data_IF_961619867861
#
_entry.id   IF_961619867861
#
_cell.length_a   1.000
_cell.length_b   1.000
_cell.length_c   1.000
_cell.angle_alpha   90.00
_cell.angle_beta   90.00
_cell.angle_gamma   90.00
#
_symmetry.space_group_name_H-M   'P 1'
#
loop_
_entity.id
_entity.type
_entity.pdbx_description
1 polymer ?
#
# COMPACT_ATOMS: atom_id res chain seq x y z
N UNK A 1 -13.45 -21.98 -15.74
CA UNK A 1 -12.91 -21.73 -14.95
C UNK A 1 -12.69 -21.78 -14.08
N UNK A 2 -11.76 -22.07 -13.52
CA UNK A 2 -10.84 -22.90 -12.62
C UNK A 2 -10.78 -21.69 -11.55
N UNK A 3 -12.31 -21.56 -10.84
CA UNK A 3 -11.56 -20.26 -9.68
C UNK A 3 -11.39 -21.10 -8.22
N UNK A 4 -11.65 -22.10 -8.33
CA UNK A 4 -11.89 -22.22 -7.04
C UNK A 4 -10.43 -22.53 -6.31
N UNK A 5 -9.45 -22.40 -6.83
CA UNK A 5 -8.26 -22.60 -6.06
C UNK A 5 -7.96 -21.31 -5.56
N UNK A 6 -8.57 -20.12 -6.10
CA UNK A 6 -8.53 -18.92 -5.55
C UNK A 6 -9.19 -18.31 -4.58
N UNK A 7 -10.33 -19.00 -4.59
CA UNK A 7 -10.92 -19.06 -3.36
C UNK A 7 -10.25 -19.08 -1.80
N UNK A 8 -9.10 -20.05 -1.94
CA UNK A 8 -8.62 -19.88 -0.78
C UNK A 8 -7.34 -18.99 -0.71
N UNK A 9 -7.36 -18.54 -1.67
CA UNK A 9 -6.03 -17.56 -1.95
C UNK A 9 -6.73 -16.25 -1.38
N UNK A 10 -5.92 -15.06 -0.80
CA UNK A 10 -6.71 -13.81 -0.83
C UNK A 10 -5.79 -13.23 -1.57
N UNK A 11 -7.11 -12.70 -2.72
CA UNK A 11 -6.30 -11.39 -3.84
C UNK A 11 -6.36 -10.02 -2.91
N UNK A 12 -4.98 -9.94 -3.70
CA UNK A 12 -4.27 -8.52 -3.30
C UNK A 12 -5.19 -7.13 -3.99
N UNK A 13 -5.13 -6.34 -2.21
CA UNK A 13 -6.59 -5.02 -2.87
C UNK A 13 -5.67 -4.30 -2.97
N UNK A 14 -6.47 -3.41 -4.05
CA UNK A 14 -5.54 -2.13 -4.20
C UNK A 14 -6.67 -0.98 -4.17
N UNK A 15 -6.46 -0.16 -3.20
CA UNK A 15 -7.63 0.83 -2.79
C UNK A 15 -7.34 2.13 -3.79
N UNK A 16 -8.32 2.44 -4.86
CA UNK A 16 -8.11 3.56 -5.74
C UNK A 16 -8.81 4.89 -5.50
N UNK A 17 -7.70 6.05 -5.05
CA UNK A 17 -8.55 7.14 -3.95
C UNK A 17 -8.17 8.28 -5.14
N UNK A 18 -9.42 9.17 -5.65
CA UNK A 18 -9.08 9.69 -6.89
C UNK A 18 -10.82 10.23 -7.11
N UNK A 19 -10.94 11.34 -6.94
CA UNK A 19 -12.33 12.35 -7.17
C UNK A 19 -12.73 12.36 -8.67
N UNK A 20 -11.98 11.61 -9.96
CA UNK A 20 -12.45 11.52 -10.92
C UNK A 20 -12.65 9.99 -11.27
N UNK A 21 -13.68 10.30 -11.84
CA UNK A 21 -14.57 9.07 -11.56
C UNK A 21 -14.32 8.54 -12.90
N UNK A 22 -13.63 8.57 -14.41
CA UNK A 22 -13.18 7.93 -15.19
C UNK A 22 -12.20 7.89 -15.10
N UNK A 23 -11.19 7.87 -14.20
CA UNK A 23 -10.26 7.06 -13.87
C UNK A 23 -10.14 6.01 -13.09
N UNK A 24 -11.02 6.44 -12.18
CA UNK A 24 -11.55 5.36 -11.39
C UNK A 24 -12.09 4.11 -11.71
N UNK A 25 -12.99 4.54 -12.77
CA UNK A 25 -13.58 3.20 -13.13
C UNK A 25 -12.65 2.76 -14.74
N UNK A 26 -11.79 3.16 -15.09
CA UNK A 26 -10.43 2.58 -16.02
C UNK A 26 -9.29 1.87 -15.03
N UNK A 27 -9.11 2.13 -14.23
CA UNK A 27 -8.17 2.12 -12.96
C UNK A 27 -8.93 0.49 -12.31
N UNK A 28 -9.97 0.35 -12.31
CA UNK A 28 -10.64 -0.57 -11.46
C UNK A 28 -10.63 -1.71 -12.05
N UNK A 29 -11.44 -1.34 -13.55
CA UNK A 29 -11.38 -2.52 -14.78
C UNK A 29 -10.06 -2.85 -14.97
N UNK A 30 -9.03 -2.20 -15.04
CA UNK A 30 -7.33 -2.70 -15.63
C UNK A 30 -6.87 -3.44 -14.63
N UNK A 31 -6.96 -3.15 -13.24
CA UNK A 31 -6.53 -4.27 -11.80
C UNK A 31 -7.13 -5.12 -11.74
N UNK A 32 -8.49 -5.33 -12.15
CA UNK A 32 -9.59 -6.41 -11.98
C UNK A 32 -8.94 -7.62 -12.70
N UNK A 33 -8.60 -7.05 -14.16
CA UNK A 33 -8.34 -7.88 -14.83
C UNK A 33 -7.09 -8.70 -14.70
N UNK A 34 -6.22 -7.93 -14.23
CA UNK A 34 -4.79 -8.22 -13.81
C UNK A 34 -4.67 -9.10 -12.35
N UNK A 35 -6.28 -9.71 -11.82
CA UNK A 35 -6.49 -10.28 -10.82
C UNK A 35 -6.60 -9.39 -9.44
N UNK A 36 -6.58 -8.15 -9.09
CA UNK A 36 -6.52 -7.43 -7.82
C UNK A 36 -8.09 -7.47 -7.89
N UNK A 37 -8.03 -7.74 -6.36
CA UNK A 37 -9.41 -7.06 -5.68
C UNK A 37 -9.02 -5.20 -5.33
N UNK A 38 -10.36 -4.75 -6.22
CA UNK A 38 -10.72 -3.25 -5.67
C UNK A 38 -11.25 -2.46 -4.80
N UNK A 39 -10.83 -1.34 -3.97
CA UNK A 39 -11.61 -0.63 -3.33
C UNK A 39 -11.54 0.85 -3.79
N UNK A 40 -12.85 1.39 -3.84
CA UNK A 40 -12.47 2.81 -4.47
C UNK A 40 -12.84 4.01 -3.53
N UNK A 41 -12.47 4.57 -3.64
CA UNK A 41 -12.65 6.03 -2.61
C UNK A 41 -12.91 7.08 -3.59
N UNK A 42 -13.76 8.28 -3.10
CA UNK A 42 -14.03 9.32 -4.05
C UNK A 42 -13.26 10.62 -3.86
N UNK A 43 -12.42 10.30 -1.95
CA UNK A 43 -12.04 11.40 -1.11
C UNK A 43 -11.23 10.98 -0.43
N UNK A 44 -10.50 12.15 0.57
CA UNK A 44 -9.36 11.30 1.33
C UNK A 44 -10.32 10.77 2.23
N UNK A 45 -11.15 11.32 2.95
CA UNK A 45 -12.07 10.94 4.17
C UNK A 45 -12.58 9.35 3.93
N UNK A 46 -13.23 9.10 2.64
CA UNK A 46 -13.84 7.96 2.06
C UNK A 46 -12.55 7.18 2.10
N UNK A 47 -11.24 7.64 1.80
CA UNK A 47 -10.27 6.42 1.87
C UNK A 47 -9.79 6.22 2.91
N UNK A 48 -9.46 7.02 4.17
CA UNK A 48 -9.75 6.85 5.44
C UNK A 48 -10.60 5.51 6.20
N UNK A 49 -11.70 5.56 5.62
CA UNK A 49 -12.78 4.89 5.93
C UNK A 49 -12.55 3.55 5.74
N UNK A 50 -12.19 3.49 4.15
CA UNK A 50 -12.16 2.29 3.65
C UNK A 50 -11.15 1.21 4.09
N UNK A 51 -10.05 1.87 4.85
CA UNK A 51 -8.95 1.43 5.14
C UNK A 51 -9.18 0.73 6.66
N UNK A 52 -9.75 1.14 6.94
CA UNK A 52 -10.56 0.72 8.31
C UNK A 52 -11.69 -0.40 8.36
N UNK A 53 -12.20 -0.28 6.95
CA UNK A 53 -13.20 -1.15 7.20
C UNK A 53 -12.85 -2.41 6.09
N UNK A 54 -11.69 -2.61 5.32
CA UNK A 54 -11.19 -3.78 4.13
C UNK A 54 -9.31 -3.95 4.77
N UNK A 55 -9.08 -5.16 4.38
CA UNK A 55 -7.79 -4.89 4.31
C UNK A 55 -7.34 -4.56 3.04
N UNK A 56 -6.82 -3.66 2.86
CA UNK A 56 -6.14 -3.23 1.76
C UNK A 56 -3.84 -3.38 1.41
N UNK A 57 -3.89 -3.48 0.43
CA UNK A 57 -2.17 -3.68 0.57
C UNK A 57 -1.69 -2.80 -0.03
N UNK A 58 -2.36 -2.28 -0.85
CA UNK A 58 -1.46 -0.63 -1.60
C UNK A 58 -2.54 0.22 -2.22
N UNK A 59 -2.66 1.60 -1.71
CA UNK A 59 -3.37 2.61 -2.06
C UNK A 59 -2.47 3.45 -3.81
N UNK A 60 -3.14 3.94 -4.02
CA UNK A 60 -3.22 5.00 -5.16
C UNK A 60 -4.18 5.98 -4.82
N UNK A 61 -3.08 7.05 -5.00
CA UNK A 61 -3.98 8.28 -4.83
C UNK A 61 -3.66 9.69 -5.48
N UNK A 62 -4.77 10.23 -5.99
CA UNK A 62 -4.26 11.52 -6.46
C UNK A 62 -3.50 12.41 -5.35
N UNK A 63 -3.04 13.70 -6.03
CA UNK A 63 -2.17 14.47 -5.32
C UNK A 63 -3.58 15.98 -5.03
N UNK A 64 -4.51 16.01 -6.02
CA UNK A 64 -5.11 16.93 -6.29
C UNK A 64 -6.70 16.35 -6.20
N UNK A 65 -7.23 16.27 -4.96
CA UNK A 65 -8.64 16.06 -4.76
C UNK A 65 -9.33 17.10 -3.44
N UNK A 66 -10.65 17.78 -3.72
CA UNK A 66 -11.38 18.62 -2.96
C UNK A 66 -11.43 18.20 -1.93
N UNK A 67 -11.35 19.31 -0.74
CA UNK A 67 -11.01 19.09 0.87
C UNK A 67 -9.97 18.56 1.28
N UNK A 68 -9.41 16.85 1.18
CA UNK A 68 -8.14 16.92 1.46
C UNK A 68 -7.38 15.99 0.55
N UNK A 69 -5.98 16.84 0.55
CA UNK A 69 -5.63 16.68 -0.71
C UNK A 69 -4.63 15.50 -0.12
N UNK A 70 -4.27 14.57 -1.77
CA UNK A 70 -3.43 13.94 -1.37
C UNK A 70 -2.50 13.81 -0.46
N UNK A 71 -1.29 14.96 -0.15
CA UNK A 71 -0.02 15.10 0.23
C UNK A 71 -1.09 14.74 2.22
N UNK A 72 -2.17 15.28 2.19
CA UNK A 72 -2.87 15.19 3.64
C UNK A 72 -2.78 14.02 3.73
N UNK A 73 -3.57 13.29 2.75
CA UNK A 73 -4.11 11.75 3.11
C UNK A 73 -2.87 10.73 3.53
N UNK A 74 -1.86 10.93 2.87
CA UNK A 74 -0.97 10.74 2.92
C UNK A 74 0.01 10.30 3.94
N UNK A 75 0.05 11.50 4.85
CA UNK A 75 0.24 12.10 5.69
C UNK A 75 -0.33 10.80 7.26
N UNK A 76 -1.58 11.18 6.80
CA UNK A 76 -2.78 9.91 7.93
C UNK A 76 -2.87 9.39 7.78
N UNK A 77 -1.96 8.87 6.45
CA UNK A 77 -2.23 7.13 6.26
C UNK A 77 -0.86 6.37 6.39
N UNK A 78 -0.04 7.36 6.80
CA UNK A 78 1.07 6.35 7.31
C UNK A 78 1.65 6.53 8.61
N UNK A 79 0.98 7.61 9.08
CA UNK A 79 0.26 8.00 10.86
C UNK A 79 -0.03 6.62 11.33
N UNK A 80 -1.00 5.90 10.76
CA UNK A 80 -2.03 5.08 11.46
C UNK A 80 -1.95 3.71 10.64
N UNK A 81 -1.04 3.71 9.18
CA UNK A 81 -0.88 2.34 8.49
C UNK A 81 0.83 2.58 8.03
N UNK A 82 1.81 2.71 8.82
CA UNK A 82 2.94 3.26 8.38
C UNK A 82 3.97 2.19 7.34
N UNK A 83 3.24 0.89 7.16
CA UNK A 83 3.78 -0.02 6.33
C UNK A 83 2.97 -0.53 4.48
N UNK A 84 2.04 0.39 4.82
CA UNK A 84 1.12 0.41 3.98
C UNK A 84 2.27 1.19 2.74
N UNK A 85 1.49 0.52 1.27
CA UNK A 85 2.72 1.21 0.26
C UNK A 85 1.56 1.98 -0.34
N UNK A 86 2.31 3.45 -0.54
CA UNK A 86 1.53 4.16 -1.58
C UNK A 86 1.87 4.72 -2.85
N UNK A 87 1.39 4.53 -3.79
CA UNK A 87 1.73 4.93 -4.89
C UNK A 87 0.93 6.58 -5.08
N UNK A 88 1.40 7.56 -5.62
CA UNK A 88 0.79 8.76 -5.64
C UNK A 88 0.80 8.97 -7.18
N UNK A 89 -0.46 9.32 -7.89
CA UNK A 89 -1.01 8.89 -9.34
C UNK A 89 -1.27 10.41 -9.51
N UNK A 90 -1.15 11.79 -10.24
CA UNK A 90 -1.47 12.82 -10.46
C UNK A 90 -1.39 13.07 -11.81
N UNK A 91 -1.98 14.11 -12.73
CA UNK A 91 -1.80 15.08 -13.82
C UNK A 91 -1.38 16.21 -13.36
N UNK A 92 -1.42 16.88 -12.09
CA UNK A 92 -1.29 17.99 -11.29
C UNK A 92 0.28 17.92 -10.40
N UNK A 93 1.00 16.92 -10.82
CA UNK A 93 2.66 16.87 -10.52
C UNK A 93 3.38 17.45 -10.96
N UNK A 94 4.08 18.28 -9.70
CA UNK A 94 5.69 18.83 -10.04
C UNK A 94 6.66 18.22 -9.07
N UNK A 95 7.85 18.28 -10.23
CA UNK A 95 9.42 18.17 -9.13
C UNK A 95 9.25 18.32 -7.95
N UNK A 96 8.61 19.35 -6.98
CA UNK A 96 8.59 19.78 -5.63
C UNK A 96 7.72 18.85 -5.20
N UNK A 97 6.30 18.58 -5.33
CA UNK A 97 5.21 17.87 -4.67
C UNK A 97 5.81 16.42 -4.85
N UNK A 98 6.47 15.80 -5.79
CA UNK A 98 6.91 14.36 -5.88
C UNK A 98 8.29 14.22 -4.85
N UNK A 99 8.96 15.41 -4.69
CA UNK A 99 9.60 15.40 -3.65
C UNK A 99 9.16 14.91 -2.21
N UNK A 100 8.53 16.22 -1.91
CA UNK A 100 7.60 15.90 -0.63
C UNK A 100 6.87 14.70 -0.63
N UNK A 101 5.94 14.10 -1.54
CA UNK A 101 5.58 13.08 -1.28
C UNK A 101 6.26 11.70 -1.13
N UNK A 102 7.51 11.94 -1.68
CA UNK A 102 8.46 11.03 -1.07
C UNK A 102 9.32 10.76 0.29
N UNK A 103 9.35 12.58 0.69
CA UNK A 103 9.77 12.43 1.81
C UNK A 103 8.53 12.03 2.98
N UNK A 104 7.58 11.79 2.82
CA UNK A 104 6.21 11.84 3.26
C UNK A 104 6.04 10.36 3.32
N UNK A 105 6.84 9.49 2.97
CA UNK A 105 7.05 8.16 2.45
C UNK A 105 5.76 7.43 1.88
N UNK A 106 5.77 8.31 0.29
CA UNK A 106 5.27 7.55 -1.02
C UNK A 106 6.09 6.47 -1.10
N UNK A 107 5.47 5.38 -1.66
CA UNK A 107 6.14 4.51 -2.29
C UNK A 107 6.71 4.81 -3.73
N UNK A 108 5.73 5.56 -4.56
CA UNK A 108 6.30 5.98 -5.72
C UNK A 108 5.22 6.84 -5.87
N UNK A 109 5.70 7.47 -7.86
CA UNK A 109 4.73 8.55 -8.26
C UNK A 109 4.82 8.59 -9.60
N UNK A 110 3.72 8.44 -10.10
CA UNK A 110 3.38 8.71 -11.43
C UNK A 110 1.91 9.77 -11.75
N UNK A 111 2.77 10.43 -13.05
CA UNK A 111 2.35 11.76 -13.65
C UNK A 111 1.06 10.64 -14.27
N UNK A 112 -0.02 11.38 -14.50
CA UNK A 112 -1.35 11.11 -15.63
C UNK A 112 -0.91 11.94 -17.16
N UNK A 113 -0.88 11.43 -18.23
CA UNK A 113 -1.79 10.13 -18.03
C UNK A 113 -0.43 9.12 -18.03
N UNK A 114 -0.92 8.41 -17.32
CA UNK A 114 0.07 7.19 -17.32
C UNK A 114 -0.09 5.69 -18.12
N UNK A 115 1.16 5.04 -18.30
CA UNK A 115 0.68 3.67 -19.47
C UNK A 115 0.48 2.69 -18.41
N UNK A 116 -0.40 1.95 -19.03
CA UNK A 116 -1.08 0.73 -18.32
C UNK A 116 -0.18 -0.03 -17.54
N UNK A 117 1.01 -0.68 -18.86
CA UNK A 117 2.20 -0.91 -18.14
C UNK A 117 3.05 -0.81 -17.07
N UNK A 118 3.11 0.46 -17.00
CA UNK A 118 4.02 0.88 -16.06
C UNK A 118 3.17 1.28 -14.71
N UNK A 119 1.88 1.35 -15.01
CA UNK A 119 0.92 1.33 -13.60
C UNK A 119 1.14 -0.21 -12.79
N UNK A 120 1.01 -1.04 -13.72
CA UNK A 120 1.06 -2.39 -13.14
C UNK A 120 2.22 -2.65 -12.48
N UNK A 121 3.29 -2.64 -13.15
CA UNK A 121 4.68 -2.89 -12.96
C UNK A 121 5.04 -2.31 -11.55
N UNK A 122 4.29 -0.98 -11.79
CA UNK A 122 4.80 -0.16 -10.15
C UNK A 122 3.78 -0.87 -8.98
N UNK A 123 2.70 -0.74 -9.68
CA UNK A 123 2.22 -1.65 -8.55
C UNK A 123 2.40 -3.43 -7.60
N UNK A 124 3.00 -3.67 -8.86
CA UNK A 124 3.45 -5.26 -8.68
C UNK A 124 5.14 -5.06 -7.68
N UNK A 125 5.83 -4.20 -8.18
CA UNK A 125 7.13 -4.27 -7.33
C UNK A 125 6.80 -3.61 -5.78
N UNK A 126 5.62 -2.54 -6.11
CA UNK A 126 5.61 -2.11 -4.57
C UNK A 126 5.09 -3.39 -4.01
N UNK A 127 4.24 -3.98 -3.94
CA UNK A 127 3.79 -5.46 -3.61
C UNK A 127 4.56 -6.66 -3.24
N UNK A 128 5.74 -6.69 -4.30
CA UNK A 128 6.79 -7.50 -3.71
C UNK A 128 7.75 -6.92 -2.75
N UNK A 129 7.85 -5.58 -2.54
CA UNK A 129 8.58 -5.19 -1.57
C UNK A 129 7.90 -4.97 0.11
N UNK A 130 6.70 -5.13 -0.47
CA UNK A 130 5.88 -5.10 1.23
C UNK A 130 5.91 -6.76 1.65
N UNK A 131 6.18 -7.50 0.45
CA UNK A 131 6.29 -9.02 1.03
C UNK A 131 7.19 -9.06 1.36
N UNK A 132 8.11 -8.72 0.91
CA UNK A 132 9.52 -9.10 1.77
C UNK A 132 9.75 -8.27 3.18
N UNK A 133 9.17 -7.43 2.70
CA UNK A 133 9.54 -6.35 4.24
C UNK A 133 8.59 -7.42 4.99
N UNK A 134 7.13 -7.51 4.94
CA UNK A 134 6.49 -8.09 5.84
C UNK A 134 7.24 -9.49 6.75
N UNK A 135 8.01 -10.33 5.35
CA UNK A 135 8.95 -11.54 5.98
C UNK A 135 9.70 -10.92 6.64
N UNK A 136 10.27 -10.20 6.69
CA UNK A 136 11.70 -9.85 7.10
C UNK A 136 11.37 -9.49 8.52
N UNK A 137 9.51 -8.66 8.81
CA UNK A 137 9.76 -8.31 10.19
C UNK A 137 9.20 -9.39 10.88
N UNK A 138 8.61 -10.84 10.54
CA UNK A 138 8.29 -11.66 10.78
C UNK A 138 9.52 -12.24 11.37
N UNK A 139 10.36 -12.60 10.42
CA UNK A 139 11.54 -13.41 10.40
C UNK A 139 12.34 -12.44 12.21
N UNK A 140 12.45 -11.09 12.18
CA UNK A 140 13.16 -10.12 13.16
C UNK A 140 12.09 -10.88 14.30
N UNK A 141 11.33 -10.60 14.01
CA UNK A 141 10.35 -11.20 15.27
C UNK A 141 10.84 -12.44 16.21
N UNK A 142 11.04 -13.48 15.32
CA UNK A 142 10.98 -14.46 15.58
C UNK A 142 12.57 -14.78 15.89
N UNK A 143 13.18 -14.65 15.38
CA UNK A 143 14.95 -14.65 15.97
C UNK A 143 14.85 -13.74 17.19
N UNK A 144 14.06 -12.56 17.46
CA UNK A 144 14.56 -11.85 18.59
C UNK A 144 13.78 -12.94 19.83
N UNK A 145 12.44 -13.55 19.73
CA UNK A 145 12.12 -13.76 20.33
C UNK A 145 12.95 -15.44 20.43
N UNK A 146 13.55 -16.04 19.62
CA UNK A 146 14.27 -16.77 20.36
C UNK A 146 15.79 -16.46 20.70
N UNK A 147 16.47 -15.73 20.62
CA UNK A 147 17.15 -15.10 20.97
C UNK A 147 17.22 -14.52 22.52
N UNK A 148 16.21 -14.07 22.83
CA UNK A 148 15.31 -13.42 24.09
C UNK A 148 15.42 -14.71 25.15
N UNK A 149 14.49 -15.96 24.52
CA UNK A 149 14.72 -16.91 25.61
C UNK A 149 15.39 -17.83 25.70
N UNK A 150 16.82 -18.12 24.74
CA UNK A 150 18.09 -18.41 24.96
C UNK A 150 18.93 -17.61 25.82
N UNK A 151 18.72 -15.98 25.95
CA UNK A 151 19.89 -15.94 26.72
C UNK A 151 18.97 -15.55 28.30
N UNK A 152 17.67 -15.85 27.92
CA UNK A 152 16.79 -16.20 29.42
C UNK A 152 17.54 -17.46 30.41
N UNK A 153 17.99 -18.40 29.10
CA UNK A 153 18.29 -20.18 30.21
C UNK A 153 19.85 -19.56 29.93
N UNK A 154 20.03 -18.63 29.38
CA UNK A 154 22.19 -18.82 29.36
C UNK A 154 22.50 -18.05 31.00
N UNK A 155 21.35 -16.93 30.82
CA UNK A 155 21.69 -16.26 32.11
C UNK A 155 21.02 -17.62 33.56
N UNK A 156 20.47 -17.66 32.87
CA UNK A 156 20.21 -18.82 34.14
C UNK A 156 20.91 -19.64 34.75
N UNK A 157 21.98 -20.29 33.62
CA UNK A 157 22.82 -21.43 33.98
C UNK A 157 24.04 -20.62 34.27
N UNK A 158 24.27 -18.96 33.96
CA UNK A 158 25.66 -18.61 34.64
C UNK A 158 25.18 -18.30 36.33
N UNK A 159 24.18 -18.43 36.48
CA UNK A 159 23.42 -18.01 37.84
C UNK A 159 23.89 -19.04 39.06
N UNK A 160 24.17 -20.36 38.40
CA UNK A 160 24.40 -21.48 39.14
C UNK A 160 26.04 -21.21 39.89
#
# INVERSE_FOLDING_TARGET
>A
MTKEPTSTIQRERVLVVDDDKAFRVATKTLLEDEGYGVVLATSGEEALSALRANNVDIMLSDLVMTKMTGIQLLEKVKAIHPHLMVIMVTGFGSISTAVEAMHLGATDYLTKPCNNTELLLKIRRALDAQQKDRELRQLREQLHATYSFGNMLSRSEKMK
#
